data_IF_009304980014
#
_entry.id   IF_009304980014
#
_cell.length_a   1.000
_cell.length_b   1.000
_cell.length_c   1.000
_cell.angle_alpha   90.00
_cell.angle_beta   90.00
_cell.angle_gamma   90.00
#
_symmetry.space_group_name_H-M   'P 1'
#
loop_
_entity.id
_entity.type
_entity.pdbx_description
1 polymer ?
#
# COMPACT_ATOMS: atom_id res chain seq x y z
N UNK A 1 21.61 -15.77 -0.63
CA UNK A 1 20.05 -15.42 -0.57
C UNK A 1 19.88 -16.12 -0.09
N UNK A 2 19.74 -16.58 0.94
CA UNK A 2 18.99 -17.71 1.88
C UNK A 2 17.92 -17.98 1.96
N UNK A 3 17.08 -18.08 0.58
CA UNK A 3 15.79 -18.96 0.92
C UNK A 3 16.33 -20.25 2.02
N UNK A 4 15.35 -20.13 3.35
CA UNK A 4 15.18 -21.58 4.05
C UNK A 4 14.52 -22.69 3.75
N UNK A 5 14.67 -22.77 2.45
CA UNK A 5 14.00 -23.79 2.10
C UNK A 5 14.18 -25.22 2.72
N UNK A 6 15.01 -25.49 3.33
CA UNK A 6 15.59 -26.84 3.72
C UNK A 6 14.94 -27.46 4.85
N UNK A 7 13.62 -27.14 5.78
CA UNK A 7 13.46 -27.28 6.82
C UNK A 7 11.56 -27.50 7.09
N UNK A 8 10.67 -27.40 5.92
CA UNK A 8 9.71 -26.74 6.15
C UNK A 8 8.87 -27.72 4.95
N UNK A 9 8.86 -29.19 5.41
CA UNK A 9 8.10 -30.28 4.70
C UNK A 9 7.56 -30.92 5.30
N UNK A 10 6.16 -30.55 5.76
CA UNK A 10 5.54 -31.37 7.15
C UNK A 10 5.44 -32.99 6.85
N UNK A 11 5.88 -33.31 8.06
CA UNK A 11 5.38 -34.83 7.58
C UNK A 11 3.92 -35.48 7.50
N UNK A 12 2.82 -34.60 7.20
CA UNK A 12 1.36 -35.20 6.68
C UNK A 12 1.39 -34.27 6.07
N UNK A 13 0.32 -35.08 4.64
CA UNK A 13 0.02 -33.78 3.39
C UNK A 13 -0.79 -32.39 4.29
N UNK A 14 -0.98 -31.53 3.28
CA UNK A 14 -1.00 -30.19 4.23
C UNK A 14 -3.25 -30.39 4.19
N UNK A 15 -3.13 -29.91 4.97
CA UNK A 15 -4.61 -29.41 5.55
C UNK A 15 -5.29 -28.24 4.52
N UNK A 16 -6.53 -28.57 4.25
CA UNK A 16 -7.18 -27.63 3.52
C UNK A 16 -8.05 -26.62 3.96
N UNK A 17 -7.59 -24.99 3.90
CA UNK A 17 -7.79 -24.37 4.85
C UNK A 17 -9.54 -24.13 5.03
N UNK A 18 -9.99 -23.83 6.13
CA UNK A 18 -11.21 -24.32 6.43
C UNK A 18 -11.96 -25.46 6.28
N UNK A 19 -11.56 -26.83 6.17
CA UNK A 19 -11.71 -28.10 6.37
C UNK A 19 -10.89 -29.00 6.65
N UNK A 20 -11.18 -30.20 7.36
CA UNK A 20 -10.98 -31.14 8.20
C UNK A 20 -9.92 -32.09 6.88
N UNK A 21 -9.89 -31.43 5.98
CA UNK A 21 -9.96 -32.58 4.61
C UNK A 21 -7.81 -32.07 4.22
N UNK A 22 -7.47 -33.11 3.73
CA UNK A 22 -5.76 -33.38 3.41
C UNK A 22 -5.73 -33.53 1.86
N UNK A 23 -5.40 -32.89 1.43
CA UNK A 23 -4.46 -32.70 -0.39
C UNK A 23 -3.34 -32.23 -0.59
N UNK A 24 -2.52 -32.73 -1.34
CA UNK A 24 -1.05 -32.61 -1.64
C UNK A 24 -0.78 -31.22 -2.27
N UNK A 25 -2.50 -30.64 -2.96
CA UNK A 25 -2.50 -29.68 -3.80
C UNK A 25 -2.63 -28.24 -3.26
N UNK A 26 -2.54 -28.60 -2.06
CA UNK A 26 -2.39 -26.60 -0.89
C UNK A 26 -0.85 -26.03 -1.52
N UNK A 27 -1.05 -24.90 -1.71
CA UNK A 27 0.14 -23.96 -2.10
C UNK A 27 0.96 -23.88 -0.81
N UNK A 28 2.30 -23.52 -1.09
CA UNK A 28 2.87 -22.97 -0.27
C UNK A 28 2.61 -21.71 0.72
N UNK A 29 2.63 -21.64 1.83
CA UNK A 29 2.43 -20.10 2.58
C UNK A 29 3.14 -19.03 2.53
N UNK A 30 3.04 -18.07 2.46
CA UNK A 30 3.79 -17.53 2.56
C UNK A 30 3.08 -15.83 3.46
N UNK A 31 4.57 -16.09 4.49
CA UNK A 31 4.40 -14.67 6.02
C UNK A 31 5.44 -13.87 5.86
N UNK A 32 4.66 -12.83 6.13
CA UNK A 32 5.14 -11.67 5.54
C UNK A 32 4.55 -10.31 6.24
N UNK A 33 5.46 -9.54 6.68
CA UNK A 33 5.11 -8.65 7.21
C UNK A 33 4.64 -7.18 5.96
N UNK A 34 3.45 -6.75 5.76
CA UNK A 34 3.23 -5.35 5.04
C UNK A 34 4.40 -4.43 4.84
N UNK A 35 4.68 -4.25 3.95
CA UNK A 35 5.69 -2.75 4.01
C UNK A 35 4.94 -1.61 4.00
N UNK A 36 5.39 -0.13 4.29
CA UNK A 36 4.53 1.23 4.30
C UNK A 36 4.35 0.88 2.93
N UNK A 37 3.09 1.66 2.53
CA UNK A 37 2.80 2.19 1.46
C UNK A 37 3.43 3.62 0.79
N UNK A 38 4.24 3.45 -0.11
CA UNK A 38 5.60 4.25 -0.05
C UNK A 38 4.71 5.72 -0.69
N UNK A 39 3.60 6.12 -1.18
CA UNK A 39 2.73 7.21 -1.13
C UNK A 39 2.45 7.79 0.35
N UNK A 40 1.87 7.10 1.29
CA UNK A 40 1.37 7.30 2.84
C UNK A 40 2.39 7.39 3.61
N UNK A 41 2.62 8.66 4.18
CA UNK A 41 3.12 8.53 5.32
C UNK A 41 2.86 7.65 6.58
N UNK A 42 1.77 7.20 6.51
CA UNK A 42 1.22 6.24 7.56
C UNK A 42 2.58 5.21 8.48
N UNK A 43 2.42 5.42 9.58
CA UNK A 43 3.57 3.75 9.85
C UNK A 43 3.22 2.67 9.29
N UNK A 44 4.25 1.60 9.08
CA UNK A 44 4.02 0.59 8.59
C UNK A 44 2.92 -0.29 9.84
N UNK A 45 2.39 -0.99 9.31
CA UNK A 45 1.60 -2.30 9.98
C UNK A 45 2.21 -3.11 10.85
N UNK A 46 1.75 -3.20 12.22
CA UNK A 46 2.81 -4.17 13.14
C UNK A 46 2.66 -5.78 13.11
N UNK A 47 1.55 -5.97 12.41
CA UNK A 47 0.29 -7.37 12.51
C UNK A 47 1.55 -8.03 10.92
N UNK A 48 1.60 -8.99 11.38
CA UNK A 48 2.31 -10.43 10.39
C UNK A 48 0.94 -10.89 9.38
N UNK A 49 1.13 -11.44 8.17
CA UNK A 49 0.08 -11.70 7.30
C UNK A 49 0.59 -12.56 6.62
N UNK A 50 0.05 -14.48 6.56
CA UNK A 50 0.00 -15.41 5.82
C UNK A 50 -0.80 -15.31 4.87
N UNK A 51 -0.50 -15.70 3.74
CA UNK A 51 -1.06 -15.92 2.12
C UNK A 51 -0.90 -16.82 1.47
N UNK A 52 -1.32 -17.56 0.46
CA UNK A 52 -0.86 -18.83 -0.42
C UNK A 52 -0.27 -18.22 -1.81
N UNK A 53 0.69 -19.09 -1.94
CA UNK A 53 1.02 -18.76 -3.05
C UNK A 53 0.28 -19.20 -4.36
N UNK A 54 -0.12 -18.00 -5.13
CA UNK A 54 -0.80 -18.29 -6.15
C UNK A 54 -0.59 -19.11 -7.59
N UNK A 55 -1.75 -20.36 -7.39
CA UNK A 55 -1.68 -21.07 -8.35
C UNK A 55 -1.90 -21.31 -9.90
N UNK A 56 -2.76 -20.06 -9.69
CA UNK A 56 -3.20 -19.92 -11.23
C UNK A 56 -3.26 -18.15 -11.32
N UNK A 57 -3.28 -17.81 -12.59
CA UNK A 57 -3.40 -15.89 -13.10
C UNK A 57 -5.20 -15.64 -13.09
N UNK A 58 -5.57 -14.59 -12.80
CA UNK A 58 -7.00 -13.99 -12.66
C UNK A 58 -7.32 -14.09 -14.16
N UNK A 59 -8.79 -14.49 -14.64
CA UNK A 59 -8.75 -14.44 -16.02
C UNK A 59 -9.58 -13.56 -16.01
N UNK A 60 -10.41 -12.96 -17.52
CA UNK A 60 -11.15 -11.96 -17.96
C UNK A 60 -12.27 -12.57 -18.36
N UNK A 61 -13.73 -12.80 -18.28
CA UNK A 61 -14.77 -13.49 -18.34
C UNK A 61 -15.15 -12.39 -19.25
N UNK A 62 -15.43 -13.38 -20.88
CA UNK A 62 -15.71 -13.16 -22.02
C UNK A 62 -17.40 -12.06 -22.04
N UNK A 63 -18.22 -12.16 -21.37
CA UNK A 63 -19.59 -11.45 -21.66
C UNK A 63 -19.45 -10.45 -20.72
N UNK A 64 -19.41 -10.48 -19.58
CA UNK A 64 -19.48 -8.84 -18.48
C UNK A 64 -17.94 -8.30 -18.60
N UNK A 65 -16.98 -8.89 -18.58
CA UNK A 65 -15.24 -8.44 -18.49
C UNK A 65 -15.09 -8.69 -16.79
N UNK A 66 -15.97 -9.73 -16.28
CA UNK A 66 -15.52 -9.34 -14.63
C UNK A 66 -14.14 -10.36 -14.35
N UNK A 67 -13.23 -10.55 -13.56
CA UNK A 67 -12.23 -10.77 -13.15
C UNK A 67 -12.71 -11.59 -12.34
N UNK A 68 -12.13 -13.08 -13.43
CA UNK A 68 -12.50 -14.46 -12.36
C UNK A 68 -11.08 -15.54 -12.11
N UNK A 69 -11.54 -16.30 -11.06
CA UNK A 69 -10.26 -16.81 -10.48
C UNK A 69 -10.44 -18.05 -10.24
N UNK A 70 -9.87 -18.80 -11.16
CA UNK A 70 -9.57 -20.81 -10.38
C UNK A 70 -9.09 -21.12 -9.23
N UNK A 71 -8.12 -20.35 -8.76
CA UNK A 71 -7.78 -20.59 -7.42
C UNK A 71 -8.69 -20.34 -6.03
N UNK A 72 -9.06 -21.41 -5.38
CA UNK A 72 -9.47 -20.81 -4.05
C UNK A 72 -8.75 -20.54 -2.83
N UNK A 73 -7.49 -20.69 -3.12
CA UNK A 73 -6.32 -20.53 -1.89
C UNK A 73 -5.87 -19.03 -2.09
N UNK A 74 -6.27 -17.97 -3.38
CA UNK A 74 -5.65 -16.99 -3.52
C UNK A 74 -6.23 -15.62 -2.54
N UNK A 75 -8.03 -15.99 -2.24
CA UNK A 75 -8.68 -14.54 -1.27
C UNK A 75 -8.09 -15.00 0.13
N UNK A 76 -7.66 -16.15 0.68
CA UNK A 76 -7.39 -15.91 1.93
C UNK A 76 -6.26 -15.67 2.77
N UNK A 77 -6.24 -14.21 2.99
CA UNK A 77 -5.47 -14.11 3.88
C UNK A 77 -5.42 -13.45 5.55
N UNK A 78 -4.93 -14.52 6.34
CA UNK A 78 -5.12 -14.36 7.24
C UNK A 78 -3.60 -12.75 8.35
N UNK A 79 -4.46 -12.46 9.15
CA UNK A 79 -3.63 -11.83 10.25
C UNK A 79 -3.08 -12.18 11.54
N UNK A 80 -2.00 -11.94 11.86
CA UNK A 80 -1.56 -12.47 12.78
C UNK A 80 -0.50 -11.18 13.80
N UNK A 81 -0.65 -11.60 15.34
CA UNK A 81 0.07 -10.63 16.12
C UNK A 81 1.82 -10.54 15.88
N UNK A 82 2.01 -11.84 15.63
CA UNK A 82 3.34 -12.50 15.88
C UNK A 82 3.63 -12.92 15.15
N UNK A 83 5.12 -13.20 14.58
CA UNK A 83 5.35 -14.22 13.12
C UNK A 83 5.43 -15.89 14.08
N UNK A 84 5.64 -16.01 15.50
CA UNK A 84 5.51 -17.24 16.06
C UNK A 84 4.34 -18.11 15.86
N UNK A 85 3.27 -16.74 16.35
CA UNK A 85 1.94 -17.38 16.29
C UNK A 85 1.19 -17.47 14.75
N UNK A 86 1.72 -17.21 13.42
CA UNK A 86 1.95 -17.31 11.85
C UNK A 86 2.32 -18.71 11.84
N UNK A 87 3.46 -19.13 12.27
CA UNK A 87 4.49 -20.04 11.91
C UNK A 87 3.43 -21.44 12.75
N UNK A 88 3.36 -21.16 13.87
CA UNK A 88 2.67 -22.35 14.67
C UNK A 88 1.20 -22.62 14.06
N UNK A 89 0.62 -22.05 13.44
CA UNK A 89 -0.45 -21.92 13.27
C UNK A 89 -0.15 -22.51 11.42
N UNK A 90 0.33 -22.59 10.68
CA UNK A 90 0.88 -23.31 9.48
C UNK A 90 1.23 -24.70 9.96
N UNK A 91 1.99 -24.75 10.69
CA UNK A 91 2.37 -26.15 11.45
C UNK A 91 1.49 -26.90 12.02
N UNK A 92 0.61 -26.25 12.81
CA UNK A 92 -0.71 -27.05 13.27
C UNK A 92 -1.67 -27.37 11.94
N UNK A 93 -1.56 -26.75 10.99
CA UNK A 93 -2.50 -27.41 9.57
C UNK A 93 -1.58 -27.97 8.90
N UNK A 94 0.18 -28.84 8.56
CA UNK A 94 0.72 -29.41 8.16
C UNK A 94 1.07 -28.33 6.50
N UNK A 95 1.03 -26.84 6.63
CA UNK A 95 1.57 -26.29 5.54
C UNK A 95 3.40 -26.09 5.28
N UNK A 96 3.34 -26.27 4.33
CA UNK A 96 5.31 -25.81 3.81
C UNK A 96 4.60 -24.19 3.80
N UNK A 97 5.75 -23.58 4.66
CA UNK A 97 5.45 -21.95 4.44
C UNK A 97 6.71 -21.27 3.83
N UNK A 98 6.76 -19.80 3.96
CA UNK A 98 8.40 -19.37 3.84
C UNK A 98 7.96 -17.89 4.27
N UNK A 99 8.67 -17.74 5.44
CA UNK A 99 8.91 -16.23 6.25
C UNK A 99 9.67 -15.69 5.63
N UNK A 100 9.18 -14.64 5.19
CA UNK A 100 10.13 -13.17 4.29
C UNK A 100 10.48 -12.22 5.17
N UNK A 101 11.82 -12.03 5.66
CA UNK A 101 11.64 -11.26 6.85
C UNK A 101 11.80 -9.72 7.06
N UNK A 102 11.66 -8.96 8.08
CA UNK A 102 11.98 -7.75 7.93
C UNK A 102 12.88 -7.37 7.88
N UNK A 103 14.06 -7.35 7.05
CA UNK A 103 15.31 -6.96 7.11
C UNK A 103 15.48 -5.20 6.49
N UNK A 104 14.36 -4.76 6.61
CA UNK A 104 14.12 -3.48 6.16
C UNK A 104 14.11 -2.27 7.08
N UNK A 105 13.82 -2.88 8.56
CA UNK A 105 14.03 -1.82 9.54
C UNK A 105 15.72 -1.95 10.06
N UNK A 106 16.40 -2.44 9.36
CA UNK A 106 18.02 -2.32 10.07
C UNK A 106 18.11 -0.56 10.04
N UNK A 107 18.19 0.07 11.30
CA UNK A 107 17.53 1.44 11.48
C UNK A 107 18.27 1.99 10.70
N UNK A 108 17.72 3.13 10.02
CA UNK A 108 18.28 4.38 9.52
C UNK A 108 18.49 4.88 10.57
N UNK A 109 19.96 4.54 10.93
CA UNK A 109 20.32 5.93 11.55
C UNK A 109 19.57 7.39 11.81
N UNK A 110 18.92 7.62 12.89
CA UNK A 110 18.24 8.80 12.90
C UNK A 110 19.11 9.96 12.59
N UNK A 111 19.14 10.29 11.06
CA UNK A 111 19.77 11.73 10.76
C UNK A 111 19.34 12.72 11.55
N UNK A 112 19.88 13.35 12.83
CA UNK A 112 19.86 14.31 13.40
C UNK A 112 19.41 15.10 12.34
N UNK A 113 18.26 15.99 12.56
CA UNK A 113 18.03 16.97 11.14
C UNK A 113 19.19 18.35 11.87
N UNK A 114 19.80 18.34 11.17
CA UNK A 114 20.59 19.43 11.09
C UNK A 114 19.56 20.78 10.81
N UNK A 115 18.99 21.03 12.16
CA UNK A 115 18.09 22.18 11.27
C UNK A 115 18.96 22.99 10.84
N UNK A 116 19.44 22.89 8.99
CA UNK A 116 19.87 24.12 8.98
C UNK A 116 19.00 25.03 8.27
N UNK A 117 18.62 26.12 9.34
CA UNK A 117 17.83 27.53 8.99
C UNK A 117 17.85 27.70 7.71
N UNK A 118 17.35 28.01 6.92
CA UNK A 118 17.58 28.18 5.83
C UNK A 118 18.03 30.46 5.73
N UNK A 119 18.65 30.48 6.87
CA UNK A 119 19.07 31.95 6.95
C UNK A 119 19.31 32.75 5.75
N UNK A 120 18.55 33.55 5.00
CA UNK A 120 19.31 34.53 4.27
C UNK A 120 19.89 34.55 2.97
N UNK A 121 19.37 35.07 2.11
CA UNK A 121 19.60 36.47 0.96
C UNK A 121 21.12 36.45 0.40
N UNK A 122 21.86 36.12 -0.27
CA UNK A 122 22.60 36.96 -1.02
C UNK A 122 22.74 36.31 -2.47
N UNK A 123 21.96 36.43 -3.74
CA UNK A 123 22.53 36.12 -4.78
C UNK A 123 22.27 37.29 -5.22
N UNK A 124 23.44 38.49 -5.83
CA UNK A 124 23.12 39.89 -6.64
C UNK A 124 23.86 39.55 -7.89
N UNK A 125 22.85 38.96 -8.68
CA UNK A 125 22.93 38.76 -10.32
C UNK A 125 21.86 39.59 -10.95
N UNK A 126 22.59 40.70 -11.10
CA UNK A 126 21.85 42.23 -11.80
C UNK A 126 22.05 41.83 -12.71
N UNK A 127 20.98 41.47 -13.75
CA UNK A 127 21.01 42.05 -15.35
C UNK A 127 19.62 43.00 -15.06
N UNK A 128 19.93 44.03 -15.51
CA UNK A 128 19.19 45.14 -16.10
C UNK A 128 18.71 44.95 -17.77
N UNK A 129 17.76 44.37 -17.54
CA UNK A 129 17.50 44.62 -19.02
C UNK A 129 16.13 45.49 -18.76
N UNK A 130 16.43 46.50 -19.82
CA UNK A 130 14.90 47.46 -20.11
C UNK A 130 13.43 46.98 -20.30
N UNK A 131 12.33 47.55 -20.48
CA UNK A 131 11.09 46.97 -20.87
C UNK A 131 10.73 46.22 -22.05
N UNK A 132 9.66 45.57 -22.49
CA UNK A 132 8.45 46.06 -22.65
C UNK A 132 7.12 45.59 -21.59
N UNK A 133 6.29 46.15 -21.94
CA UNK A 133 5.19 46.09 -21.51
C UNK A 133 4.13 45.50 -20.56
N UNK A 134 3.69 46.71 -19.43
CA UNK A 134 2.94 46.25 -18.24
C UNK A 134 1.67 45.60 -18.54
N UNK A 135 1.83 44.58 -18.30
CA UNK A 135 0.56 43.76 -17.92
C UNK A 135 -0.29 43.90 -16.94
N UNK A 136 -0.81 45.48 -16.62
CA UNK A 136 -1.14 45.40 -15.71
C UNK A 136 -2.63 44.24 -15.00
N UNK A 137 -2.00 43.93 -13.65
CA UNK A 137 -3.26 42.79 -13.19
C UNK A 137 -4.21 43.36 -13.22
N UNK A 138 -4.82 44.35 -13.11
CA UNK A 138 -6.11 45.26 -13.27
C UNK A 138 -7.04 44.44 -14.43
N UNK A 139 -6.22 44.43 -15.55
CA UNK A 139 -6.70 44.37 -16.66
C UNK A 139 -7.05 43.14 -17.37
N UNK A 140 -5.92 41.86 -16.25
CA UNK A 140 -6.12 40.75 -16.67
C UNK A 140 -7.25 40.38 -15.82
N UNK A 141 -7.69 40.31 -14.66
CA UNK A 141 -8.80 40.32 -13.69
C UNK A 141 -10.37 40.47 -14.76
N UNK A 142 -10.10 41.76 -15.44
CA UNK A 142 -11.24 41.88 -16.14
C UNK A 142 -11.80 41.33 -17.20
N UNK A 143 -11.05 40.07 -17.29
CA UNK A 143 -10.98 39.43 -18.64
C UNK A 143 -11.62 37.75 -18.28
N UNK A 144 -10.75 37.68 -17.09
CA UNK A 144 -11.23 36.37 -15.71
C UNK A 144 -12.52 37.12 -14.98
N UNK A 145 -13.51 37.22 -15.62
CA UNK A 145 -14.67 37.45 -15.40
C UNK A 145 -15.16 35.53 -15.34
N UNK A 146 -15.00 35.62 -14.22
CA UNK A 146 -15.46 33.80 -13.80
C UNK A 146 -16.75 33.82 -14.42
N UNK A 147 -17.75 33.41 -15.05
CA UNK A 147 -19.13 33.61 -14.30
C UNK A 147 -19.74 32.89 -13.59
N UNK A 148 -19.76 33.34 -12.46
CA UNK A 148 -20.21 32.74 -11.19
C UNK A 148 -21.21 31.85 -11.37
N UNK A 149 -21.05 30.79 -11.85
CA UNK A 149 -21.71 29.74 -12.32
C UNK A 149 -22.00 28.66 -11.30
N UNK A 150 -22.90 29.19 -10.46
CA UNK A 150 -24.09 28.54 -9.36
C UNK A 150 -23.02 27.43 -8.50
N UNK A 151 -22.74 27.42 -7.46
CA UNK A 151 -22.39 26.24 -6.97
C UNK A 151 -23.03 25.31 -7.07
N UNK A 152 -22.87 23.68 -7.25
CA UNK A 152 -23.66 22.36 -7.54
C UNK A 152 -24.76 22.50 -6.24
N UNK A 153 -25.71 22.59 -6.82
CA UNK A 153 -27.14 22.72 -6.01
C UNK A 153 -27.02 21.82 -4.64
N UNK A 154 -25.94 21.16 -4.23
CA UNK A 154 -25.61 20.63 -2.76
C UNK A 154 -25.58 21.39 -1.52
N UNK A 155 -25.09 22.28 -1.77
CA UNK A 155 -24.81 23.43 -0.93
C UNK A 155 -26.37 24.08 0.01
N UNK A 156 -26.88 22.94 0.60
CA UNK A 156 -27.86 23.84 0.81
C UNK A 156 -27.56 23.96 2.21
N UNK A 157 -27.20 24.82 3.00
CA UNK A 157 -27.29 25.49 3.76
C UNK A 157 -28.67 25.94 4.78
N UNK A 158 -28.42 26.00 5.77
CA UNK A 158 -30.34 25.30 6.90
C UNK A 158 -30.91 26.84 6.78
N UNK A 159 -32.07 26.37 6.60
CA UNK A 159 -33.43 27.68 7.47
C UNK A 159 -33.77 26.73 8.54
N UNK A 160 -33.30 27.95 10.09
CA UNK A 160 -33.99 27.56 11.34
C UNK A 160 -35.41 27.94 10.91
N UNK A 161 -36.17 27.39 11.48
CA UNK A 161 -37.71 27.88 11.94
C UNK A 161 -38.09 27.22 13.16
N UNK A 162 -38.18 27.73 14.28
CA UNK A 162 -39.00 28.31 15.20
C UNK A 162 -39.75 27.21 16.14
#
# INVERSE_FOLDING_TARGET
>A
MFDRRGHNRPPFRPRIPGTDLHSPDVPTAIIYRPAQNPMQSGSRPRHWILEFEPAASAEIESLMGWTTMRDPYQPIRLSFPDVESAIEYAERNDWDYIVRGDEGSSARKRAVPLFRRNTRLDDPAKTDHAGPEEADPVILASIESFPASDPPAWTGTALAGR
#
